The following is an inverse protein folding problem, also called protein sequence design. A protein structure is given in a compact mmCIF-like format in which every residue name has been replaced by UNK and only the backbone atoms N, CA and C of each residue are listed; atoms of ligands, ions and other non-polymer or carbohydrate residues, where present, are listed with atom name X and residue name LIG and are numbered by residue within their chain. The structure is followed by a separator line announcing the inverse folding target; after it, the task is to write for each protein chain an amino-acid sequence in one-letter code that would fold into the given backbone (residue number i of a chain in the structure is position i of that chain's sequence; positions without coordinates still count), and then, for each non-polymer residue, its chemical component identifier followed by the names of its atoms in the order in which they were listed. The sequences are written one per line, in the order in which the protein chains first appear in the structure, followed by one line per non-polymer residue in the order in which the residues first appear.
data_IF_550532047715
#
_entry.id   IF_550532047715
#
_cell.length_a   1.000
_cell.length_b   1.000
_cell.length_c   1.000
_cell.angle_alpha   90.00
_cell.angle_beta   90.00
_cell.angle_gamma   90.00
#
_symmetry.space_group_name_H-M   'P 1'
#
loop_
_entity.id
_entity.type
_entity.pdbx_description
1 polymer ?
#
# COMPACT_ATOMS: atom_id res chain seq x y z
N UNK A 1 -64.87 42.11 3.73
CA UNK A 1 -64.07 40.85 4.27
C UNK A 1 -63.73 39.92 3.14
N UNK A 2 -62.72 39.29 2.92
CA UNK A 2 -62.15 37.95 1.96
C UNK A 2 -61.05 38.64 1.13
N UNK A 3 -60.53 39.22 1.09
CA UNK A 3 -59.29 39.82 0.17
C UNK A 3 -57.76 39.08 0.62
N UNK A 4 -57.69 39.66 2.30
CA UNK A 4 -56.31 39.62 2.94
C UNK A 4 -56.46 38.47 3.64
N UNK A 5 -57.78 37.55 4.03
CA UNK A 5 -57.55 36.24 4.51
C UNK A 5 -57.28 35.38 3.29
N UNK A 6 -57.39 35.25 2.63
CA UNK A 6 -56.93 34.19 1.17
C UNK A 6 -55.33 34.65 0.98
N UNK A 7 -54.64 35.80 1.23
CA UNK A 7 -53.73 35.49 1.06
C UNK A 7 -52.37 35.05 2.06
N UNK A 8 -53.06 35.02 3.32
CA UNK A 8 -53.07 34.77 4.71
C UNK A 8 -52.83 32.86 4.82
N UNK A 9 -54.03 32.30 4.16
CA UNK A 9 -54.19 31.14 3.59
C UNK A 9 -53.06 30.58 2.40
N UNK A 10 -52.88 31.38 1.93
CA UNK A 10 -51.91 31.27 0.28
C UNK A 10 -50.75 31.26 1.14
N UNK A 11 -49.95 32.03 1.86
CA UNK A 11 -48.83 31.66 2.55
C UNK A 11 -48.42 30.99 4.14
N UNK A 12 -50.09 30.75 4.36
CA UNK A 12 -49.06 29.23 5.55
C UNK A 12 -49.13 27.97 4.34
N UNK A 13 -49.46 28.40 3.37
CA UNK A 13 -48.85 27.08 2.77
C UNK A 13 -47.67 26.64 2.17
N UNK A 14 -46.72 27.55 2.29
CA UNK A 14 -45.11 28.16 1.84
C UNK A 14 -44.21 28.08 3.02
N UNK A 15 -44.92 27.63 4.00
CA UNK A 15 -44.06 27.21 5.44
C UNK A 15 -44.77 25.50 5.86
N UNK A 16 -43.60 25.14 4.33
CA UNK A 16 -43.25 23.69 4.95
C UNK A 16 -42.41 23.82 6.14
N UNK A 17 -43.09 23.27 6.93
CA UNK A 17 -42.21 23.07 8.15
C UNK A 17 -41.44 22.00 7.94
N UNK A 18 -40.58 22.71 7.53
CA UNK A 18 -38.92 21.92 7.89
C UNK A 18 -38.77 21.29 9.12
N UNK A 19 -39.10 20.05 9.12
CA UNK A 19 -39.81 18.93 10.43
C UNK A 19 -38.27 19.33 11.79
N UNK A 20 -38.83 19.77 12.78
CA UNK A 20 -37.79 20.46 13.47
C UNK A 20 -36.28 19.16 14.41
N UNK A 21 -37.53 18.13 13.73
CA UNK A 21 -36.63 17.06 14.01
C UNK A 21 -35.42 16.54 13.20
N UNK A 22 -35.72 16.69 12.08
CA UNK A 22 -34.39 16.80 10.79
C UNK A 22 -33.63 17.48 10.88
N UNK A 23 -33.89 18.84 11.02
CA UNK A 23 -32.85 19.89 11.43
C UNK A 23 -31.45 19.22 13.00
N UNK A 24 -32.39 19.33 13.89
CA UNK A 24 -31.81 18.40 15.35
C UNK A 24 -31.03 17.42 14.71
N UNK A 25 -31.57 16.11 13.89
CA UNK A 25 -30.59 15.06 13.42
C UNK A 25 -29.71 15.32 12.83
N UNK A 26 -29.87 16.50 11.83
CA UNK A 26 -28.62 16.23 10.64
C UNK A 26 -27.51 17.34 11.88
N UNK A 27 -28.19 18.73 12.46
CA UNK A 27 -27.25 18.84 13.19
C UNK A 27 -26.29 17.97 14.49
N UNK A 28 -26.99 16.90 15.12
CA UNK A 28 -26.45 15.74 16.19
C UNK A 28 -25.42 15.21 15.13
N UNK A 29 -25.40 14.89 13.97
CA UNK A 29 -24.64 14.05 12.64
C UNK A 29 -23.20 14.54 12.54
N UNK A 30 -23.75 16.26 12.58
CA UNK A 30 -22.73 17.24 12.36
C UNK A 30 -21.69 17.09 13.89
N UNK A 31 -22.35 17.44 14.65
CA UNK A 31 -21.12 17.16 15.95
C UNK A 31 -20.79 15.85 16.00
N UNK A 32 -21.24 14.92 15.67
CA UNK A 32 -20.71 13.22 15.74
C UNK A 32 -19.53 13.76 14.92
N UNK A 33 -19.52 14.19 13.27
CA UNK A 33 -18.11 13.79 12.22
C UNK A 33 -17.50 14.56 13.09
N UNK A 34 -17.38 15.81 14.17
CA UNK A 34 -16.32 16.52 14.49
C UNK A 34 -16.20 16.38 15.61
N UNK A 35 -16.74 15.40 16.87
CA UNK A 35 -16.02 14.55 17.73
C UNK A 35 -14.95 13.99 17.35
N UNK A 36 -15.53 13.08 16.18
CA UNK A 36 -14.94 11.81 15.86
C UNK A 36 -13.48 11.84 15.42
N UNK A 37 -13.55 13.41 14.23
CA UNK A 37 -12.48 13.44 13.79
C UNK A 37 -11.20 14.12 14.77
N UNK A 38 -11.91 14.57 15.78
CA UNK A 38 -10.88 14.97 17.13
C UNK A 38 -10.37 13.59 17.72
N UNK A 39 -11.14 13.32 18.06
CA UNK A 39 -10.45 11.41 18.79
C UNK A 39 -9.67 11.14 17.88
N UNK A 40 -10.20 10.92 16.40
CA UNK A 40 -9.00 10.21 15.59
C UNK A 40 -7.59 11.24 15.76
N UNK A 41 -7.69 12.23 15.54
CA UNK A 41 -6.55 12.66 15.99
C UNK A 41 -5.76 12.61 17.33
N UNK A 42 -6.08 12.61 18.37
CA UNK A 42 -5.69 12.30 19.78
C UNK A 42 -5.10 10.94 19.23
N UNK A 43 -6.07 9.49 18.99
CA UNK A 43 -5.07 8.51 18.38
C UNK A 43 -4.33 8.68 17.71
N UNK A 44 -4.14 9.36 16.54
CA UNK A 44 -2.80 9.56 16.08
C UNK A 44 -1.63 10.30 16.43
N UNK A 45 -2.13 10.98 17.31
CA UNK A 45 -0.84 12.14 18.22
C UNK A 45 -0.69 11.00 19.22
N UNK A 46 -1.27 9.91 19.90
CA UNK A 46 -1.14 9.20 20.82
C UNK A 46 0.54 7.84 20.45
N UNK A 47 -0.07 7.90 18.47
CA UNK A 47 0.50 6.99 18.18
C UNK A 47 1.69 6.97 17.92
N UNK A 48 1.90 8.54 17.13
CA UNK A 48 3.15 9.30 16.99
C UNK A 48 4.03 9.45 18.35
N UNK A 49 3.32 9.50 19.37
CA UNK A 49 4.41 10.17 20.07
C UNK A 49 5.24 8.47 21.15
N UNK A 50 4.27 7.39 20.85
CA UNK A 50 4.93 6.10 21.00
C UNK A 50 6.01 5.61 19.74
N UNK A 51 5.51 5.93 18.54
CA UNK A 51 6.80 5.54 17.65
C UNK A 51 7.99 6.66 17.92
N UNK A 52 7.92 7.71 18.73
CA UNK A 52 9.54 8.66 18.93
C UNK A 52 10.18 7.94 19.98
N UNK A 53 9.91 6.50 19.98
CA UNK A 53 10.72 5.53 20.71
C UNK A 53 10.63 5.92 22.43
N UNK A 54 10.20 6.64 23.02
CA UNK A 54 10.66 7.10 24.24
C UNK A 54 9.31 6.00 24.76
N UNK A 55 8.62 4.88 24.57
CA UNK A 55 7.21 4.19 25.16
C UNK A 55 7.54 2.63 24.73
N UNK A 56 7.40 2.05 25.89
CA UNK A 56 6.99 0.28 25.36
C UNK A 56 5.93 0.50 24.91
N UNK A 57 5.64 -0.71 24.14
CA UNK A 57 4.26 -0.82 23.48
C UNK A 57 4.46 -2.58 23.13
N UNK A 58 2.79 -3.00 23.55
CA UNK A 58 3.16 -4.21 22.96
C UNK A 58 2.11 -4.08 21.65
N UNK A 59 2.06 -5.77 20.66
CA UNK A 59 1.44 -5.94 19.47
C UNK A 59 -0.35 -5.63 19.53
N UNK A 60 -0.91 -5.61 21.07
CA UNK A 60 -1.89 -5.63 21.82
C UNK A 60 -2.33 -4.02 21.11
N UNK A 61 -1.77 -3.29 22.15
CA UNK A 61 -1.64 -1.86 21.82
C UNK A 61 -1.99 -1.65 20.29
N UNK A 62 -1.12 -1.90 19.26
CA UNK A 62 -1.27 -1.23 17.83
C UNK A 62 -2.87 -2.10 17.39
N UNK A 63 -3.42 -3.45 17.70
CA UNK A 63 -4.67 -3.77 17.50
C UNK A 63 -5.37 -3.04 17.76
N UNK A 64 -5.73 -2.68 19.01
CA UNK A 64 -6.99 -1.71 19.54
C UNK A 64 -6.72 -0.66 18.76
N UNK A 65 -5.79 -0.16 18.86
CA UNK A 65 -5.73 1.49 18.21
C UNK A 65 -5.86 1.53 17.13
N UNK A 66 -5.85 0.59 16.04
CA UNK A 66 -6.08 0.31 14.60
C UNK A 66 -7.37 0.18 14.97
N UNK A 67 -7.95 -0.61 15.56
CA UNK A 67 -9.62 -1.07 15.85
C UNK A 67 -10.04 -0.04 15.93
N UNK A 68 -10.00 1.11 17.11
CA UNK A 68 -10.94 2.05 17.27
C UNK A 68 -10.81 3.09 15.95
N UNK A 69 -9.31 3.76 15.12
CA UNK A 69 -9.19 4.15 14.61
C UNK A 69 -10.23 3.96 13.44
N UNK A 70 -10.40 2.56 12.91
CA UNK A 70 -10.66 2.25 11.70
C UNK A 70 -12.18 2.34 12.26
N UNK A 71 -13.03 1.99 13.34
CA UNK A 71 -14.49 1.78 13.72
C UNK A 71 -15.13 4.31 13.67
N UNK A 72 -14.27 4.63 13.89
CA UNK A 72 -13.93 5.75 13.97
C UNK A 72 -14.45 6.43 12.92
N UNK A 73 -13.21 6.24 11.70
CA UNK A 73 -13.48 6.64 10.23
C UNK A 73 -14.33 5.93 9.53
N UNK A 74 -14.84 4.65 9.94
CA UNK A 74 -16.58 4.22 9.10
C UNK A 74 -17.83 4.85 10.05
N UNK A 75 -17.46 5.51 11.28
CA UNK A 75 -18.59 5.99 11.90
C UNK A 75 -18.64 7.35 10.84
N UNK A 76 -17.39 8.51 10.56
CA UNK A 76 -17.57 9.57 10.26
C UNK A 76 -17.94 9.26 8.68
N UNK A 77 -17.51 8.35 7.78
CA UNK A 77 -18.59 8.37 7.08
C UNK A 77 -19.67 8.03 6.62
N UNK A 78 -19.87 6.96 7.47
CA UNK A 78 -21.66 6.62 8.06
C UNK A 78 -22.89 8.54 8.02
N UNK A 79 -22.02 8.99 8.88
CA UNK A 79 -22.74 10.45 9.12
C UNK A 79 -22.49 11.52 8.53
N UNK A 80 -21.40 11.39 7.69
CA UNK A 80 -21.31 12.56 6.89
C UNK A 80 -21.96 11.69 4.94
N UNK A 81 -22.17 10.73 5.06
CA UNK A 81 -23.54 10.22 4.14
C UNK A 81 -25.19 10.11 4.44
N UNK A 82 -25.12 10.19 5.34
CA UNK A 82 -26.17 10.68 6.08
C UNK A 82 -26.40 12.19 6.01
N UNK A 83 -25.48 13.13 6.09
CA UNK A 83 -25.54 14.39 5.96
C UNK A 83 -25.90 14.90 4.71
N UNK A 84 -25.48 14.37 3.70
CA UNK A 84 -25.01 14.15 2.21
C UNK A 84 -26.07 14.28 1.30
N UNK A 85 -27.33 13.01 1.71
CA UNK A 85 -27.68 12.41 1.06
C UNK A 85 -27.06 11.63 0.22
N UNK A 86 -26.42 10.51 0.97
CA UNK A 86 -25.27 9.16 0.28
C UNK A 86 -24.63 9.57 -0.97
N UNK A 87 -24.05 11.29 -0.79
CA UNK A 87 -23.05 11.75 -1.86
C UNK A 87 -22.12 11.05 -2.15
N UNK A 88 -21.79 10.54 -1.04
CA UNK A 88 -20.15 9.97 -0.32
C UNK A 88 -19.71 8.47 -0.30
N UNK A 89 -20.69 7.85 -1.06
CA UNK A 89 -20.53 6.60 -0.55
C UNK A 89 -19.33 5.51 -1.41
N UNK A 90 -18.71 6.20 -2.43
CA UNK A 90 -17.45 5.42 -2.67
C UNK A 90 -16.39 5.74 -1.01
N UNK A 91 -16.32 6.49 -0.31
CA UNK A 91 -15.54 6.66 0.42
C UNK A 91 -15.40 5.11 1.16
N UNK A 92 -16.54 4.74 0.99
CA UNK A 92 -16.52 3.04 1.33
C UNK A 92 -15.82 1.90 1.35
N UNK A 93 -15.92 2.28 -0.18
CA UNK A 93 -14.43 1.56 -0.98
C UNK A 93 -13.70 2.04 -0.72
N UNK A 94 -13.12 3.29 -0.91
CA UNK A 94 -11.41 3.10 0.17
C UNK A 94 -11.59 3.54 1.13
N UNK A 95 -11.91 3.21 2.26
CA UNK A 95 -12.21 2.81 3.53
C UNK A 95 -11.66 0.89 3.89
N UNK A 96 -12.55 0.02 2.83
CA UNK A 96 -12.89 -1.14 3.30
C UNK A 96 -11.35 -1.50 2.23
N UNK A 97 -10.64 -0.84 1.19
CA UNK A 97 -9.10 -1.14 0.82
C UNK A 97 -8.23 -0.95 1.77
N UNK A 98 -8.14 0.49 2.59
CA UNK A 98 -7.24 1.26 3.66
C UNK A 98 -7.48 -0.15 4.83
N UNK A 99 -8.40 -0.49 5.38
CA UNK A 99 -9.04 -0.87 6.14
C UNK A 99 -8.39 -2.48 5.85
N UNK A 100 -8.02 -3.40 4.71
CA UNK A 100 -8.10 -4.67 4.19
C UNK A 100 -6.57 -4.69 4.35
N UNK A 101 -5.55 -3.75 3.80
CA UNK A 101 -4.32 -3.05 3.91
C UNK A 101 -3.54 -3.24 5.38
N UNK A 102 -4.54 -2.60 6.29
CA UNK A 102 -3.73 -2.22 7.02
C UNK A 102 -4.03 -3.81 8.40
N UNK A 103 -4.58 -4.35 8.01
CA UNK A 103 -5.09 -5.50 8.72
C UNK A 103 -4.51 -6.53 7.53
N UNK A 104 -3.87 -6.81 6.94
CA UNK A 104 -2.68 -7.82 6.37
C UNK A 104 -1.71 -7.54 6.86
N UNK A 105 -0.99 -6.25 7.44
CA UNK A 105 0.22 -5.87 7.88
C UNK A 105 0.07 -6.07 9.06
N UNK A 106 -0.89 -5.89 9.79
CA UNK A 106 -1.28 -6.35 11.84
C UNK A 106 -1.02 -7.63 11.84
N UNK A 107 -1.82 -9.09 10.53
CA UNK A 107 -1.73 -10.04 10.51
C UNK A 107 -0.12 -10.80 10.31
N UNK A 108 0.96 -9.98 9.99
CA UNK A 108 2.25 -10.30 9.08
C UNK A 108 2.12 -10.84 7.99
N UNK A 109 0.84 -10.67 7.56
CA UNK A 109 0.64 -11.03 6.02
C UNK A 109 1.05 -10.18 5.28
N UNK A 110 2.26 -9.42 5.32
CA UNK A 110 2.74 -8.46 4.53
C UNK A 110 1.95 -8.19 3.32
N UNK A 111 1.45 -7.49 3.83
CA UNK A 111 0.05 -7.22 2.42
C UNK A 111 1.03 -5.99 1.41
N UNK A 112 1.94 -5.96 0.21
CA UNK A 112 1.68 -5.14 -0.58
C UNK A 112 0.28 -4.45 -1.26
N UNK A 113 0.39 -3.09 -0.73
CA UNK A 113 -0.54 -2.48 -1.17
C UNK A 113 -0.49 -2.23 -2.75
N UNK A 114 0.77 -2.66 -3.15
CA UNK A 114 1.03 -2.70 -4.93
C UNK A 114 0.43 -4.08 -5.79
N UNK A 115 -0.21 -4.16 -6.34
CA UNK A 115 -0.24 -5.82 -7.21
C UNK A 115 0.10 -5.79 -8.42
N UNK A 116 0.86 -4.95 -8.78
CA UNK A 116 1.52 -5.13 -10.02
C UNK A 116 3.24 -6.02 -9.65
N UNK A 117 3.19 -6.40 -10.88
CA UNK A 117 4.14 -7.73 -10.87
C UNK A 117 5.33 -6.68 -11.59
N UNK A 118 5.17 -6.07 -12.03
CA UNK A 118 6.35 -5.41 -13.33
C UNK A 118 5.98 -4.30 -13.10
N UNK A 119 6.72 -2.82 -13.14
CA UNK A 119 6.56 -1.34 -13.46
C UNK A 119 7.69 -0.90 -14.10
N UNK A 120 7.59 -0.30 -15.21
CA UNK A 120 8.23 0.16 -16.23
C UNK A 120 8.98 1.91 -16.13
N UNK A 121 10.03 2.23 -15.91
CA UNK A 121 10.30 2.98 -15.60
C UNK A 121 9.81 4.57 -15.60
N UNK A 122 8.79 4.43 -16.61
CA UNK A 122 8.50 5.90 -16.70
C UNK A 122 7.52 5.64 -16.03
N UNK A 123 7.01 4.94 -15.52
CA UNK A 123 5.35 4.80 -14.73
C UNK A 123 6.11 4.24 -12.90
N UNK A 124 7.07 4.70 -12.33
CA UNK A 124 7.72 4.94 -11.30
C UNK A 124 7.84 6.47 -10.50
N UNK A 125 7.08 6.53 -9.03
CA UNK A 125 6.98 7.23 -8.63
C UNK A 125 7.77 7.02 -7.46
N UNK A 126 8.31 8.21 -6.61
CA UNK A 126 8.50 8.53 -5.19
C UNK A 126 7.93 7.53 -3.97
N UNK A 127 6.74 7.29 -4.22
CA UNK A 127 5.72 6.30 -3.71
C UNK A 127 5.73 4.98 -3.68
N UNK A 128 6.52 4.71 -4.56
CA UNK A 128 6.55 2.83 -4.82
C UNK A 128 7.47 2.70 -4.39
N UNK A 129 8.25 3.45 -3.41
CA UNK A 129 9.49 2.53 -2.83
C UNK A 129 9.65 1.45 -2.34
N UNK A 130 8.54 0.84 -1.59
CA UNK A 130 8.39 -0.53 -0.98
C UNK A 130 8.13 -1.65 -2.04
N UNK A 131 7.71 -1.02 -3.23
CA UNK A 131 7.57 -2.27 -4.00
C UNK A 131 8.78 -2.27 -5.27
N UNK A 132 9.43 -1.19 -5.32
CA UNK A 132 10.92 -1.40 -6.19
C UNK A 132 12.16 -1.35 -5.61
N UNK A 133 12.26 -0.51 -4.21
CA UNK A 133 13.68 -0.61 -3.76
C UNK A 133 13.80 0.49 -3.54
N UNK A 134 14.99 1.43 -3.51
CA UNK A 134 15.23 2.84 -2.83
C UNK A 134 15.79 2.76 -4.33
N UNK A 135 16.98 2.43 -5.03
CA UNK A 135 17.65 2.63 -6.29
C UNK A 135 17.08 2.98 -7.52
N UNK A 136 16.04 2.04 -7.37
CA UNK A 136 14.84 2.49 -8.62
C UNK A 136 13.82 3.49 -8.23
N UNK A 137 13.45 3.45 -7.63
CA UNK A 137 12.35 4.88 -6.87
C UNK A 137 13.32 5.94 -7.08
N UNK A 138 14.83 6.11 -6.69
CA UNK A 138 15.19 7.21 -7.10
C UNK A 138 15.86 7.61 -8.49
N UNK A 139 16.07 6.25 -9.25
CA UNK A 139 16.25 6.37 -10.75
C UNK A 139 14.91 6.96 -11.17
N UNK A 140 13.60 6.75 -10.71
CA UNK A 140 12.35 7.19 -11.12
C UNK A 140 12.16 8.36 -10.44
N UNK A 141 12.34 9.24 -10.33
CA UNK A 141 12.66 10.23 -10.03
C UNK A 141 13.31 11.20 -10.39
N UNK A 142 14.76 10.53 -10.96
CA UNK A 142 15.42 11.80 -12.33
C UNK A 142 15.25 11.63 -13.04
N UNK A 143 14.22 10.07 -13.81
CA UNK A 143 14.23 10.09 -15.28
C UNK A 143 12.96 11.38 -15.26
N UNK A 144 11.73 10.77 -14.18
CA UNK A 144 9.91 11.38 -14.49
C UNK A 144 9.94 13.18 -13.68
N UNK A 145 11.06 13.12 -12.72
CA UNK A 145 10.98 14.28 -12.38
C UNK A 145 11.86 15.12 -12.89
N UNK A 146 13.22 15.28 -12.52
CA UNK A 146 14.51 15.90 -13.41
C UNK A 146 14.28 15.65 -14.97
N UNK A 147 13.32 14.75 -15.90
CA UNK A 147 13.76 14.93 -17.29
C UNK A 147 15.14 14.68 -17.43
N UNK A 148 16.24 14.04 -16.73
CA UNK A 148 17.45 13.72 -17.01
C UNK A 148 17.84 12.40 -18.04
N UNK A 149 18.34 12.35 -18.71
CA UNK A 149 18.68 11.18 -19.65
C UNK A 149 18.89 10.03 -18.90
N UNK A 150 18.15 9.12 -18.65
CA UNK A 150 18.60 7.66 -17.90
C UNK A 150 18.48 6.87 -19.06
N UNK A 151 18.78 5.38 -18.77
CA UNK A 151 18.62 4.16 -19.73
C UNK A 151 17.22 3.73 -19.50
N UNK A 152 16.55 3.09 -20.49
CA UNK A 152 15.29 2.15 -20.28
C UNK A 152 14.74 1.43 -19.43
N UNK A 153 14.29 0.62 -19.00
CA UNK A 153 14.20 -0.11 -18.20
C UNK A 153 12.89 -0.25 -17.27
N UNK A 154 13.02 -1.67 -16.71
CA UNK A 154 11.74 -2.05 -15.96
C UNK A 154 12.15 -2.74 -14.80
N UNK A 155 10.94 -2.59 -13.65
CA UNK A 155 11.46 -3.19 -12.34
C UNK A 155 10.90 -4.29 -12.32
N UNK A 156 11.14 -5.57 -11.80
CA UNK A 156 10.15 -6.75 -11.08
C UNK A 156 10.36 -6.96 -9.59
N UNK A 157 8.83 -5.97 -9.54
CA UNK A 157 8.44 -5.83 -8.21
C UNK A 157 8.76 -6.72 -6.84
N UNK A 158 8.63 -6.41 -5.92
CA UNK A 158 8.64 -7.17 -4.47
C UNK A 158 7.46 -8.39 -4.32
N UNK A 159 6.28 -7.45 -4.95
CA UNK A 159 5.22 -7.96 -5.26
C UNK A 159 5.28 -9.52 -6.12
N UNK A 160 6.20 -9.45 -7.21
CA UNK A 160 6.65 -10.62 -8.16
C UNK A 160 7.74 -11.52 -7.69
N UNK A 161 8.33 -11.18 -6.35
CA UNK A 161 9.56 -12.01 -5.55
C UNK A 161 8.39 -12.74 -5.09
N UNK A 162 7.49 -11.81 -4.39
CA UNK A 162 6.68 -12.56 -3.15
C UNK A 162 5.68 -14.22 -3.47
N UNK A 163 5.76 -13.34 -4.53
CA UNK A 163 4.80 -14.69 -5.87
C UNK A 163 5.87 -15.96 -5.89
N UNK A 164 6.56 -15.68 -6.49
CA UNK A 164 7.71 -16.47 -6.37
C UNK A 164 8.47 -17.40 -5.27
N UNK A 165 8.35 -16.91 -4.11
CA UNK A 165 8.33 -17.50 -2.66
C UNK A 165 7.47 -18.72 -2.73
N UNK A 166 6.22 -17.82 -2.93
CA UNK A 166 4.61 -18.70 -2.57
C UNK A 166 4.61 -20.01 -3.56
N UNK A 167 5.30 -19.77 -4.68
CA UNK A 167 4.96 -20.67 -5.86
C UNK A 167 5.47 -21.68 -5.63
N UNK A 168 7.18 -21.38 -4.65
CA UNK A 168 8.02 -22.76 -4.84
C UNK A 168 8.35 -22.86 -3.21
N UNK A 169 7.19 -22.62 -2.40
CA UNK A 169 7.08 -23.07 -0.78
C UNK A 169 8.16 -22.83 0.10
N UNK A 170 8.76 -21.82 -0.34
CA UNK A 170 9.94 -21.08 0.19
C UNK A 170 9.29 -20.28 1.82
N UNK A 171 8.49 -19.44 1.02
CA UNK A 171 7.77 -18.97 2.48
C UNK A 171 7.56 -19.93 4.15
N UNK A 172 6.70 -21.25 3.27
CA UNK A 172 6.71 -22.11 4.27
C UNK A 172 8.02 -22.62 5.05
N UNK A 173 9.08 -22.95 4.56
CA UNK A 173 10.55 -23.60 4.59
C UNK A 173 11.22 -22.05 5.47
N UNK A 174 10.87 -20.55 5.55
CA UNK A 174 11.32 -20.00 6.22
C UNK A 174 10.03 -19.69 7.44
N UNK A 175 8.87 -19.90 7.46
CA UNK A 175 8.27 -19.73 8.31
C UNK A 175 8.13 -20.71 9.31
N UNK A 176 8.23 -21.81 8.98
CA UNK A 176 8.78 -23.22 9.87
C UNK A 176 10.46 -23.11 10.37
N UNK A 177 11.24 -22.63 9.80
CA UNK A 177 12.86 -22.52 10.46
C UNK A 177 12.78 -21.39 11.98
N UNK A 178 11.65 -20.11 11.37
CA UNK A 178 11.71 -18.79 12.31
C UNK A 178 12.19 -19.74 14.15
N UNK A 179 11.58 -20.93 14.62
CA UNK A 179 12.11 -21.53 15.92
C UNK A 179 12.72 -22.12 15.65
N UNK A 180 13.64 -22.27 14.88
CA UNK A 180 15.12 -23.22 14.85
C UNK A 180 16.03 -22.01 14.88
N UNK A 181 15.89 -21.21 14.36
CA UNK A 181 17.45 -20.09 13.91
C UNK A 181 17.84 -19.32 15.32
N UNK A 182 17.27 -19.14 16.83
CA UNK A 182 17.27 -19.00 17.74
C UNK A 182 18.56 -19.50 18.40
N UNK A 183 18.96 -20.55 17.96
CA UNK A 183 20.01 -21.44 19.00
C UNK A 183 20.99 -22.15 18.35
N UNK A 184 21.33 -22.01 16.75
CA UNK A 184 21.95 -22.93 16.61
C UNK A 184 22.86 -21.99 15.02
N UNK A 185 24.06 -22.30 14.76
CA UNK A 185 25.17 -21.56 13.58
C UNK A 185 24.83 -22.57 12.10
N UNK A 186 24.92 -23.66 12.73
CA UNK A 186 24.69 -24.76 11.95
C UNK A 186 23.94 -25.19 11.24
N UNK A 187 22.72 -24.77 12.05
CA UNK A 187 21.28 -24.70 11.60
C UNK A 187 21.03 -23.56 10.34
N UNK A 188 21.75 -22.73 11.07
CA UNK A 188 21.18 -21.49 10.35
C UNK A 188 22.37 -21.52 8.83
N UNK A 189 23.46 -21.99 8.95
CA UNK A 189 23.96 -22.28 7.47
C UNK A 189 23.64 -23.46 6.71
N UNK A 190 23.09 -24.44 6.90
CA UNK A 190 22.23 -25.41 6.53
C UNK A 190 20.29 -25.09 6.21
N UNK A 191 19.86 -23.87 6.64
CA UNK A 191 18.69 -23.41 6.15
C UNK A 191 19.46 -22.29 4.90
N UNK A 192 20.50 -21.66 4.94
CA UNK A 192 20.89 -21.01 4.05
C UNK A 192 20.82 -21.53 2.90
N UNK A 193 21.54 -22.63 2.43
CA UNK A 193 21.83 -23.63 1.50
C UNK A 193 21.00 -23.94 1.22
N UNK A 194 19.81 -24.58 1.88
CA UNK A 194 18.61 -25.05 1.38
C UNK A 194 17.56 -24.56 0.50
N UNK A 195 17.75 -22.87 1.26
CA UNK A 195 16.72 -21.90 0.79
C UNK A 195 17.24 -21.14 -0.63
N UNK A 196 18.86 -20.93 -0.74
CA UNK A 196 19.62 -20.83 -1.84
C UNK A 196 19.21 -22.01 -2.84
N UNK A 197 19.46 -22.94 -2.95
CA UNK A 197 18.98 -23.83 -3.45
C UNK A 197 17.79 -24.21 -4.45
N UNK A 198 16.74 -23.41 -2.97
CA UNK A 198 15.45 -23.83 -3.61
C UNK A 198 15.06 -22.40 -4.68
N UNK A 199 15.50 -21.03 -4.50
CA UNK A 199 15.35 -20.01 -5.33
C UNK A 199 16.46 -20.35 -7.02
N UNK A 200 17.50 -21.15 -6.55
CA UNK A 200 18.38 -21.34 -7.85
C UNK A 200 17.48 -22.20 -8.50
N UNK A 201 16.52 -23.35 -8.02
CA UNK A 201 16.20 -24.26 -8.68
C UNK A 201 14.20 -23.83 -9.15
N UNK A 202 13.89 -22.71 -8.71
CA UNK A 202 12.45 -22.73 -8.25
C UNK A 202 12.07 -21.90 -9.87
N UNK A 203 10.53 -22.28 -9.69
CA UNK A 203 10.03 -21.98 -11.46
C UNK A 203 9.67 -20.34 -11.18
N UNK A 204 9.61 -19.90 -12.00
CA UNK A 204 9.48 -18.59 -11.94
C UNK A 204 7.76 -18.41 -11.88
N UNK A 205 6.89 -17.77 -11.49
CA UNK A 205 5.40 -17.68 -11.71
C UNK A 205 5.44 -17.18 -13.17
N UNK A 206 4.16 -17.94 -13.96
CA UNK A 206 3.57 -17.69 -15.21
C UNK A 206 2.87 -16.60 -15.49
N UNK A 207 2.79 -15.75 -14.21
CA UNK A 207 1.77 -14.38 -14.44
C UNK A 207 3.06 -13.45 -14.81
N UNK A 208 4.10 -13.57 -13.86
CA UNK A 208 5.61 -12.50 -13.72
C UNK A 208 6.43 -12.96 -14.70
N UNK A 209 6.46 -14.07 -15.41
CA UNK A 209 7.21 -14.67 -16.41
C UNK A 209 6.47 -13.64 -18.04
N UNK A 210 5.40 -13.85 -17.80
CA UNK A 210 4.45 -13.19 -19.17
C UNK A 210 4.85 -11.33 -19.10
N UNK A 211 4.34 -10.89 -17.87
CA UNK A 211 4.67 -9.44 -17.75
C UNK A 211 6.46 -8.84 -17.78
N UNK A 212 7.52 -9.64 -17.38
CA UNK A 212 8.67 -9.84 -18.09
C UNK A 212 8.29 -9.39 -19.78
N UNK A 213 7.85 -10.26 -20.11
CA UNK A 213 8.42 -10.70 -21.60
C UNK A 213 7.40 -9.80 -22.52
N UNK A 214 6.73 -9.43 -22.05
CA UNK A 214 5.74 -7.90 -22.69
C UNK A 214 6.69 -6.61 -21.86
N UNK A 215 7.40 -6.42 -21.52
CA UNK A 215 7.92 -5.15 -20.94
C UNK A 215 9.37 -5.44 -21.86
N UNK A 216 9.62 -6.42 -22.16
CA UNK A 216 11.00 -7.03 -22.99
C UNK A 216 10.78 -6.82 -24.40
N UNK A 217 9.19 -7.41 -25.13
CA UNK A 217 8.53 -7.13 -26.22
C UNK A 217 8.49 -5.45 -26.52
N UNK A 218 8.07 -4.85 -25.52
CA UNK A 218 7.57 -2.94 -25.52
C UNK A 218 9.47 -2.45 -26.25
N UNK A 219 9.93 -2.60 -25.42
CA UNK A 219 11.65 -2.30 -25.43
C UNK A 219 11.93 -2.49 -26.76
N UNK A 220 11.77 -3.60 -27.21
CA UNK A 220 12.21 -4.66 -28.71
C UNK A 220 11.79 -3.71 -29.64
N UNK A 221 10.75 -3.32 -29.31
CA UNK A 221 9.62 -2.61 -30.49
C UNK A 221 9.41 -1.20 -30.58
N UNK A 222 10.30 -0.37 -29.45
CA UNK A 222 10.47 1.12 -28.98
C UNK A 222 11.97 1.24 -29.96
N UNK A 223 13.08 0.35 -30.02
CA UNK A 223 14.21 0.63 -30.47
C UNK A 223 14.31 -0.51 -31.60
N UNK A 224 13.73 -0.98 -31.98
CA UNK A 224 13.78 -1.71 -33.63
C UNK A 224 14.71 -2.57 -33.52
N UNK A 225 14.93 -3.21 -32.31
CA UNK A 225 16.12 -4.26 -32.23
C UNK A 225 15.62 -5.15 -31.79
N UNK A 226 15.92 -6.73 -32.28
CA UNK A 226 15.35 -7.96 -31.78
C UNK A 226 16.75 -8.70 -30.45
N UNK A 227 17.72 -7.92 -30.63
CA UNK A 227 19.02 -8.10 -29.54
C UNK A 227 18.94 -6.96 -28.68
N UNK A 228 18.28 -7.17 -27.79
CA UNK A 228 18.48 -6.04 -26.27
C UNK A 228 19.57 -7.03 -25.58
N UNK A 229 20.31 -6.24 -24.69
CA UNK A 229 21.09 -6.73 -23.43
C UNK A 229 20.42 -5.68 -22.17
N UNK A 230 20.74 -6.04 -21.25
CA UNK A 230 19.62 -5.80 -19.80
C UNK A 230 21.15 -6.29 -19.21
N UNK A 231 21.15 -4.94 -17.86
CA UNK A 231 21.63 -4.85 -16.69
C UNK A 231 20.48 -5.28 -16.03
N UNK A 232 21.11 -6.51 -15.52
CA UNK A 232 20.05 -7.14 -14.33
C UNK A 232 20.87 -6.56 -12.85
N UNK A 233 20.37 -5.77 -12.23
CA UNK A 233 20.25 -5.58 -10.14
C UNK A 233 19.71 -5.47 -9.44
N UNK A 234 19.55 -5.78 -8.69
CA UNK A 234 18.74 -5.79 -7.18
C UNK A 234 19.29 -4.29 -6.66
N UNK A 235 17.43 -4.14 -6.22
CA UNK A 235 17.37 -2.82 -5.60
C UNK A 235 16.78 -3.39 -3.84
N UNK A 236 17.47 -3.00 -3.00
CA UNK A 236 16.73 -3.78 -1.72
C UNK A 236 16.09 -1.89 -0.90
N UNK A 237 15.20 -2.18 -0.16
CA UNK A 237 14.72 -1.29 0.90
C UNK A 237 15.60 -1.05 2.01
N UNK A 238 16.62 -1.91 2.41
CA UNK A 238 17.27 -1.52 3.47
C UNK A 238 18.56 -0.86 3.08
N UNK A 239 19.05 -0.73 1.92
CA UNK A 239 20.27 -0.55 1.44
C UNK A 239 21.10 1.04 1.48
N UNK A 240 20.39 1.73 2.34
CA UNK A 240 20.33 3.07 2.87
C UNK A 240 20.67 2.87 4.45
N UNK A 241 20.63 2.13 5.35
CA UNK A 241 20.47 2.10 6.52
C UNK A 241 22.09 2.31 7.01
N UNK A 242 21.87 2.80 8.53
CA UNK A 242 23.98 2.82 8.60
C UNK A 242 24.81 1.86 8.79
N UNK A 243 24.13 0.46 8.20
CA UNK A 243 25.26 -0.70 7.64
C UNK A 243 25.16 -0.68 5.85
N UNK A 244 26.47 0.15 5.25
CA UNK A 244 26.70 -0.42 4.10
C UNK A 244 26.63 -1.62 3.91
N UNK A 245 25.63 -2.67 3.33
CA UNK A 245 25.96 -3.74 2.94
C UNK A 245 26.34 -4.29 1.47
N UNK A 246 27.84 -3.14 1.22
CA UNK A 246 28.71 -3.15 0.10
C UNK A 246 28.89 -4.64 -0.32
N UNK A 247 28.69 -5.48 -1.38
CA UNK A 247 29.33 -6.30 -1.78
C UNK A 247 28.56 -7.54 -1.35
N UNK A 248 27.17 -7.60 -1.08
CA UNK A 248 26.03 -8.60 -0.81
C UNK A 248 25.24 -8.66 -2.26
N UNK A 249 24.91 -7.84 -3.01
CA UNK A 249 24.00 -7.73 -4.09
C UNK A 249 24.96 -7.82 -5.45
N UNK A 250 24.18 -9.21 -6.06
CA UNK A 250 25.19 -9.22 -7.49
C UNK A 250 24.49 -8.20 -8.63
N UNK A 251 25.21 -7.66 -9.58
CA UNK A 251 24.57 -7.30 -10.81
C UNK A 251 25.42 -7.63 -11.91
N UNK A 252 24.72 -8.56 -12.67
CA UNK A 252 24.89 -9.06 -14.29
C UNK A 252 24.53 -8.17 -15.01
N UNK A 253 25.57 -7.95 -16.17
CA UNK A 253 25.81 -7.21 -17.07
C UNK A 253 25.41 -8.02 -18.37
N UNK A 254 25.07 -7.10 -20.02
CA UNK A 254 24.72 -7.57 -20.95
C UNK A 254 24.36 -8.99 -21.11
N UNK A 255 23.18 -9.11 -20.20
CA UNK A 255 22.32 -10.23 -20.42
C UNK A 255 21.10 -10.11 -21.52
N UNK A 256 21.26 -11.17 -22.60
CA UNK A 256 20.43 -11.70 -23.76
C UNK A 256 19.01 -10.82 -23.21
N UNK A 257 18.30 -10.38 -23.69
CA UNK A 257 16.81 -10.13 -23.50
C UNK A 257 16.07 -11.25 -24.22
N UNK A 258 16.42 -12.83 -25.34
CA UNK A 258 15.86 -13.47 -25.66
C UNK A 258 14.91 -14.52 -24.84
#
# INVERSE_FOLDING_TARGET
MGAFERIKDKLAFWRSRKDPSSFAILFDRFQSVLKRNNEILEIIADMGDKLGGDYVFDRQYIIDVVNRLNDQVYKIIYDLNMLTSQKYVDLYHAYERIHAQIQAELEGKIGYGDERLVVYYDDITQDDIVAVGNKNANLGEIRNVLKLNTPDGFVITTKAFYDFLIENQIDKLLENAQDDIKADREALQSLSREVTSKILNGEVPVSVAREVRSCVARLRTKYKKDDLFFAVRSSAIEEDTEHSFAGQYESFLNIPGS
#
